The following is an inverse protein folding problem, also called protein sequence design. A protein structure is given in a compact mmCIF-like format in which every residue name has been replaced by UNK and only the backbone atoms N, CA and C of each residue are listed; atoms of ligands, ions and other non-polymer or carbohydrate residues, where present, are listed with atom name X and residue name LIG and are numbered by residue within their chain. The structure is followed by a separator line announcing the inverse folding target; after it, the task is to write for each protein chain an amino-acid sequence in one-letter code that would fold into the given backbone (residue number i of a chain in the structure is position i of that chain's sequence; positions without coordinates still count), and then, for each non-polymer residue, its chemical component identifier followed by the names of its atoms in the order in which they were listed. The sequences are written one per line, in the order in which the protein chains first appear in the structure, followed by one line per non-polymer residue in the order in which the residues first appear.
data_IF_745001154661
#
_entry.id   IF_745001154661
#
_cell.length_a   1.000
_cell.length_b   1.000
_cell.length_c   1.000
_cell.angle_alpha   90.00
_cell.angle_beta   90.00
_cell.angle_gamma   90.00
#
_symmetry.space_group_name_H-M   'P 1'
#
loop_
_entity.id
_entity.type
_entity.pdbx_description
1 polymer ?
#
# COMPACT_ATOMS: atom_id res chain seq x y z
N UNK A 1 -10.70 15.23 6.77
CA UNK A 1 -9.89 13.87 7.23
C UNK A 1 -10.92 12.51 7.23
N UNK A 2 -9.77 11.46 6.95
CA UNK A 2 -10.58 10.09 7.38
C UNK A 2 -9.82 9.99 8.57
N UNK A 3 -10.73 8.65 8.57
CA UNK A 3 -9.35 7.34 10.22
C UNK A 3 -9.60 6.26 8.85
N UNK A 4 -8.18 5.44 9.15
CA UNK A 4 -7.81 3.89 8.34
C UNK A 4 -7.49 2.92 9.07
N UNK A 5 -7.83 1.98 8.96
CA UNK A 5 -6.83 1.07 9.48
C UNK A 5 -5.74 0.33 8.20
N UNK A 6 -4.74 0.61 9.19
CA UNK A 6 -3.25 -0.17 8.06
C UNK A 6 -2.52 -1.27 8.92
N UNK A 7 -2.90 -2.45 8.09
CA UNK A 7 -1.95 -3.70 8.83
C UNK A 7 -1.19 -4.51 7.84
N UNK A 8 -0.28 -4.72 7.83
CA UNK A 8 1.15 -5.31 7.13
C UNK A 8 1.05 -4.69 5.66
N UNK A 9 1.43 -3.13 5.90
CA UNK A 9 1.04 -2.13 4.94
C UNK A 9 0.12 -2.19 3.90
N UNK A 10 -0.79 -2.32 4.48
CA UNK A 10 -2.33 -2.06 2.91
C UNK A 10 -3.25 -1.55 3.92
N UNK A 11 -3.87 -1.37 3.49
CA UNK A 11 -5.11 -0.13 3.86
C UNK A 11 -6.34 -1.26 3.78
N UNK A 12 -6.98 -2.18 4.92
CA UNK A 12 -8.17 -2.49 5.14
C UNK A 12 -9.77 -2.41 5.56
N UNK A 13 -9.42 -0.48 6.01
CA UNK A 13 -10.91 -0.42 6.32
C UNK A 13 -10.61 1.19 6.46
N UNK A 14 -11.74 1.91 5.75
CA UNK A 14 -11.94 3.09 6.12
C UNK A 14 -13.23 3.38 7.12
N UNK A 15 -12.94 3.92 8.10
CA UNK A 15 -13.86 4.05 9.00
C UNK A 15 -14.84 5.12 8.14
N UNK A 16 -16.33 5.12 8.76
CA UNK A 16 -17.56 5.86 8.68
C UNK A 16 -17.06 7.02 9.77
N UNK A 17 -17.82 8.04 9.75
CA UNK A 17 -17.37 9.28 10.52
C UNK A 17 -18.28 9.02 11.89
N UNK A 18 -19.26 7.56 12.11
CA UNK A 18 -20.21 7.91 12.86
C UNK A 18 -19.71 6.39 13.55
N UNK A 19 -18.21 5.80 13.41
CA UNK A 19 -18.36 4.56 13.79
C UNK A 19 -17.86 5.23 15.55
N UNK A 20 -17.73 4.44 16.63
CA UNK A 20 -17.63 4.40 17.89
C UNK A 20 -16.36 4.14 17.92
N UNK A 21 -16.22 4.43 18.73
CA UNK A 21 -14.73 3.98 19.34
C UNK A 21 -14.47 2.82 19.95
N UNK A 22 -15.59 2.53 20.55
CA UNK A 22 -15.55 1.11 21.08
C UNK A 22 -15.59 -0.08 20.36
N UNK A 23 -15.66 -0.35 19.24
CA UNK A 23 -15.58 -0.75 18.15
C UNK A 23 -14.27 -0.57 17.37
N UNK A 24 -13.68 -0.14 17.74
CA UNK A 24 -12.27 0.33 17.08
C UNK A 24 -11.11 -0.94 17.59
N UNK A 25 -10.44 -1.81 16.55
CA UNK A 25 -9.63 -2.51 17.38
C UNK A 25 -8.18 -2.27 17.22
N UNK A 26 -7.55 -1.38 17.67
CA UNK A 26 -6.45 -0.76 18.20
C UNK A 26 -4.95 -1.50 18.34
N UNK A 27 -5.19 -2.93 18.45
CA UNK A 27 -4.72 -3.41 19.24
C UNK A 27 -3.49 -4.26 18.40
N UNK A 28 -3.46 -5.05 17.01
CA UNK A 28 -3.12 -5.25 15.95
C UNK A 28 -2.38 -4.50 14.76
N UNK A 29 -3.67 -3.14 14.71
CA UNK A 29 -3.64 -2.60 13.33
C UNK A 29 -3.13 -1.41 14.08
N UNK A 30 -2.53 -0.63 12.68
CA UNK A 30 -2.17 1.25 13.09
C UNK A 30 -2.90 1.66 12.65
N UNK A 31 -3.69 2.58 13.11
CA UNK A 31 -4.85 3.31 13.14
C UNK A 31 -4.06 4.88 12.14
N UNK A 32 -4.51 5.19 11.37
CA UNK A 32 -4.09 6.36 10.41
C UNK A 32 -5.35 7.43 10.34
N UNK A 33 -4.98 8.55 10.93
CA UNK A 33 -6.05 9.57 10.38
C UNK A 33 -5.16 10.69 8.93
N UNK A 34 -5.75 10.85 8.10
CA UNK A 34 -5.26 11.88 6.62
C UNK A 34 -5.84 12.86 6.38
N UNK A 35 -5.92 13.82 6.03
CA UNK A 35 -6.63 14.77 5.02
C UNK A 35 -7.11 13.91 3.74
N UNK A 36 -8.44 13.93 3.28
CA UNK A 36 -8.75 13.99 2.10
C UNK A 36 -8.61 14.45 1.06
N UNK A 37 -7.83 14.04 -0.13
CA UNK A 37 -7.31 15.66 -0.99
C UNK A 37 -8.55 15.68 -1.78
N UNK A 38 -8.31 17.45 -2.38
CA UNK A 38 -9.07 18.02 -3.41
C UNK A 38 -9.78 16.99 -4.61
N UNK A 39 -8.55 16.40 -4.67
CA UNK A 39 -8.37 15.15 -6.41
C UNK A 39 -9.59 14.30 -6.12
N UNK A 40 -9.59 13.70 -4.74
CA UNK A 40 -10.74 12.68 -4.14
C UNK A 40 -12.17 13.13 -4.01
N UNK A 41 -12.47 14.87 -3.75
CA UNK A 41 -13.56 15.21 -3.04
C UNK A 41 -15.10 15.20 -4.49
N UNK A 42 -13.87 15.41 -6.15
CA UNK A 42 -14.93 15.43 -7.11
C UNK A 42 -14.38 14.57 -8.19
N UNK A 43 -14.63 13.09 -7.83
CA UNK A 43 -14.27 11.67 -8.81
C UNK A 43 -15.76 11.87 -9.02
N UNK A 44 -16.01 11.74 -10.55
CA UNK A 44 -16.49 11.47 -11.92
C UNK A 44 -17.18 10.06 -11.73
N UNK A 45 -18.20 10.04 -12.21
CA UNK A 45 -18.83 8.53 -12.57
C UNK A 45 -17.96 7.30 -12.76
N UNK A 46 -16.73 7.79 -14.01
CA UNK A 46 -16.30 6.64 -14.29
C UNK A 46 -14.60 6.85 -13.48
N UNK A 47 -14.24 7.66 -12.39
CA UNK A 47 -13.24 7.61 -12.27
C UNK A 47 -13.11 7.08 -10.65
N UNK A 48 -12.13 6.06 -10.29
CA UNK A 48 -11.75 5.59 -9.20
C UNK A 48 -10.80 5.67 -7.75
N UNK A 49 -11.31 5.51 -6.77
CA UNK A 49 -10.20 5.41 -6.00
C UNK A 49 -9.59 4.23 -5.76
N UNK A 50 -8.15 4.15 -5.72
CA UNK A 50 -7.78 2.83 -5.90
C UNK A 50 -6.64 2.66 -4.56
N UNK A 51 -6.24 1.65 -4.38
CA UNK A 51 -5.16 1.36 -3.70
C UNK A 51 -3.79 1.30 -4.19
N UNK A 52 -2.93 1.80 -3.71
CA UNK A 52 -1.27 1.99 -4.12
C UNK A 52 -0.18 1.42 -2.77
N UNK A 53 0.37 -0.01 -3.11
CA UNK A 53 0.86 -0.50 -2.06
C UNK A 53 2.75 -0.70 -2.87
N UNK A 54 3.20 -0.09 -1.70
CA UNK A 54 5.07 -0.43 -2.19
C UNK A 54 4.92 -2.13 -1.67
N UNK A 55 5.85 -2.48 -2.77
CA UNK A 55 6.30 -4.25 -2.74
C UNK A 55 7.68 -4.69 -3.47
N UNK A 56 8.19 -5.64 -2.98
CA UNK A 56 9.16 -5.97 -3.65
C UNK A 56 8.85 -8.01 -3.89
N UNK A 57 9.56 -8.44 -4.87
CA UNK A 57 9.54 -10.26 -4.80
C UNK A 57 10.65 -10.42 -3.84
N UNK A 58 10.14 -11.47 -3.28
CA UNK A 58 11.04 -12.10 -2.28
C UNK A 58 11.57 -13.21 -3.53
N UNK A 59 13.11 -13.22 -3.92
CA UNK A 59 13.24 -14.27 -4.66
C UNK A 59 13.14 -15.57 -4.06
N UNK A 60 13.28 -15.43 -2.61
CA UNK A 60 13.70 -17.11 -2.11
C UNK A 60 12.32 -17.42 -1.40
N UNK A 61 10.85 -16.62 -1.69
CA UNK A 61 9.97 -17.54 -1.68
C UNK A 61 8.53 -17.54 -2.96
N UNK A 62 9.90 -18.31 -3.78
CA UNK A 62 9.04 -18.03 -5.16
C UNK A 62 8.00 -17.25 -5.68
N UNK A 63 8.84 -16.32 -5.34
CA UNK A 63 8.75 -14.64 -6.16
C UNK A 63 7.43 -14.13 -5.17
N UNK A 64 7.13 -14.04 -4.47
CA UNK A 64 5.95 -13.97 -3.14
C UNK A 64 6.19 -12.61 -3.21
N UNK A 65 4.59 -11.59 -3.46
CA UNK A 65 4.98 -10.19 -3.26
C UNK A 65 5.47 -9.74 -1.60
N UNK A 66 6.02 -9.36 -0.96
CA UNK A 66 5.91 -8.66 0.08
C UNK A 66 6.02 -7.25 0.00
N UNK A 67 4.34 -6.66 0.62
CA UNK A 67 4.38 -5.14 0.98
C UNK A 67 5.10 -4.24 1.83
N UNK A 68 5.51 -3.27 1.74
CA UNK A 68 6.26 -2.76 2.93
C UNK A 68 6.10 -1.27 2.51
N UNK A 69 6.51 -0.23 3.42
CA UNK A 69 6.68 0.85 3.10
C UNK A 69 5.09 1.35 3.32
N UNK A 70 4.15 3.07 3.52
CA UNK A 70 3.33 3.84 3.73
C UNK A 70 2.01 3.41 2.26
N UNK A 71 1.17 2.80 2.37
CA UNK A 71 -0.03 2.48 1.85
C UNK A 71 -0.91 4.20 1.45
N UNK A 72 -1.25 4.21 -0.12
CA UNK A 72 -2.18 5.44 0.20
C UNK A 72 -3.30 5.18 -1.26
N UNK A 73 -3.68 6.02 -1.29
CA UNK A 73 -4.87 6.32 -1.98
C UNK A 73 -4.55 6.88 -3.39
N UNK A 74 -4.96 6.63 -4.69
CA UNK A 74 -5.08 7.51 -5.33
C UNK A 74 -6.06 7.44 -6.79
N UNK A 75 -6.78 8.66 -6.62
CA UNK A 75 -7.57 9.13 -7.49
C UNK A 75 -7.21 8.95 -9.33
N UNK A 76 -7.86 8.21 -9.61
CA UNK A 76 -7.50 7.36 -11.35
C UNK A 76 -8.74 8.03 -12.03
N UNK A 77 -8.11 8.51 -13.44
CA UNK A 77 -9.36 9.64 -14.17
C UNK A 77 -9.25 7.92 -14.87
N UNK A 78 -10.66 8.35 -16.28
CA UNK A 78 -11.10 7.76 -17.21
C UNK A 78 -10.18 7.81 -18.21
N UNK A 79 -9.29 7.01 -18.79
CA UNK A 79 -8.34 6.99 -20.33
C UNK A 79 -7.16 7.31 -19.79
N UNK A 80 -6.83 7.63 -18.17
CA UNK A 80 -5.71 8.18 -17.80
C UNK A 80 -4.17 6.92 -18.01
N UNK A 81 -3.43 7.53 -18.61
CA UNK A 81 -2.09 6.49 -18.63
C UNK A 81 -1.39 6.20 -17.66
N UNK A 82 -0.35 4.95 -17.92
CA UNK A 82 0.38 4.72 -16.76
C UNK A 82 1.42 6.20 -16.52
N UNK A 83 1.80 6.63 -17.75
CA UNK A 83 2.84 7.73 -17.73
C UNK A 83 2.20 9.07 -16.72
N UNK A 84 1.07 9.49 -17.01
CA UNK A 84 0.17 10.40 -16.16
C UNK A 84 0.25 10.01 -14.98
N UNK A 85 -0.22 8.90 -14.25
CA UNK A 85 0.02 8.31 -13.12
C UNK A 85 0.98 8.56 -12.29
N UNK A 86 2.13 8.31 -13.01
CA UNK A 86 3.92 8.02 -12.86
C UNK A 86 3.97 9.05 -12.04
N UNK A 87 4.33 10.46 -12.75
CA UNK A 87 4.49 11.35 -12.53
C UNK A 87 3.72 12.36 -11.46
N UNK A 88 2.39 11.74 -11.33
CA UNK A 88 1.30 12.26 -10.15
C UNK A 88 1.86 11.13 -8.53
N UNK A 89 2.28 10.22 -8.73
CA UNK A 89 2.65 9.42 -7.76
C UNK A 89 4.19 9.65 -7.73
N UNK A 90 4.65 10.21 -8.27
CA UNK A 90 6.37 10.58 -8.00
C UNK A 90 6.28 11.80 -7.07
N UNK A 91 5.42 13.13 -7.73
CA UNK A 91 5.18 14.22 -7.00
C UNK A 91 4.71 14.03 -5.44
N UNK A 92 3.68 13.12 -5.55
CA UNK A 92 2.83 12.97 -4.40
C UNK A 92 3.50 11.79 -3.20
N UNK A 93 5.13 11.41 -3.90
CA UNK A 93 6.14 10.70 -2.82
C UNK A 93 7.28 11.37 -2.84
N UNK A 94 7.16 12.81 -3.39
CA UNK A 94 8.90 13.12 -3.61
C UNK A 94 9.89 12.48 -3.91
N UNK A 95 9.91 11.40 -4.82
CA UNK A 95 11.17 10.67 -5.18
C UNK A 95 12.04 11.11 -6.10
N UNK A 96 13.37 11.25 -6.23
CA UNK A 96 14.16 11.55 -7.07
C UNK A 96 13.71 10.92 -8.33
N UNK A 97 13.76 11.69 -9.99
CA UNK A 97 13.80 10.78 -11.09
C UNK A 97 14.76 9.63 -11.29
N UNK A 98 16.37 9.48 -10.62
CA UNK A 98 16.90 8.81 -11.05
C UNK A 98 16.08 7.59 -9.86
N UNK A 99 15.48 7.41 -9.10
CA UNK A 99 15.33 6.58 -7.93
C UNK A 99 13.66 5.56 -8.80
N UNK A 100 12.95 7.15 -9.13
CA UNK A 100 11.69 6.55 -9.76
C UNK A 100 11.74 5.89 -10.46
N UNK A 101 12.82 6.24 -12.16
CA UNK A 101 12.81 5.80 -13.02
C UNK A 101 12.95 4.05 -12.85
N UNK A 102 13.97 3.87 -11.73
CA UNK A 102 14.09 1.69 -11.37
C UNK A 102 12.59 0.76 -10.61
N UNK A 103 11.83 1.55 -10.69
CA UNK A 103 10.86 1.93 -9.98
C UNK A 103 9.66 0.65 -11.00
N UNK A 104 8.95 -0.24 -10.73
CA UNK A 104 7.94 -0.89 -11.80
C UNK A 104 6.65 -1.00 -10.97
N UNK A 105 5.37 -0.54 -12.34
CA UNK A 105 4.39 -0.77 -12.01
C UNK A 105 3.44 -2.27 -12.15
N UNK A 106 2.86 -2.29 -11.58
CA UNK A 106 1.72 -3.50 -11.97
C UNK A 106 0.62 -3.19 -11.08
N UNK A 107 -0.37 -3.64 -11.97
CA UNK A 107 -2.43 -4.46 -11.88
C UNK A 107 -1.69 -5.51 -10.79
N UNK A 108 -1.84 -5.67 -8.94
CA UNK A 108 -1.78 -6.60 -8.45
C UNK A 108 -3.07 -7.51 -8.44
N UNK A 109 -3.54 -8.49 -8.85
CA UNK A 109 -4.58 -9.09 -8.23
C UNK A 109 -4.29 -10.84 -7.62
N UNK A 110 -5.18 -11.30 -6.42
CA UNK A 110 -4.74 -12.31 -5.61
C UNK A 110 -3.32 -12.32 -5.85
N UNK A 111 -2.38 -11.49 -5.07
CA UNK A 111 -0.89 -11.53 -4.69
C UNK A 111 -0.46 -12.09 -6.71
N UNK A 112 -0.60 -11.68 -7.56
CA UNK A 112 0.03 -11.88 -8.80
C UNK A 112 0.12 -10.57 -9.81
N UNK A 113 1.14 -10.57 -9.96
CA UNK A 113 1.42 -8.91 -10.79
C UNK A 113 1.21 -9.09 -11.72
N UNK A 114 0.51 -7.91 -12.68
CA UNK A 114 0.45 -7.78 -13.99
C UNK A 114 1.51 -6.60 -14.59
N UNK A 115 2.44 -6.39 -15.22
CA UNK A 115 3.26 -5.52 -15.41
C UNK A 115 2.56 -4.52 -15.99
N UNK A 116 2.11 -2.98 -16.23
CA UNK A 116 2.16 -1.96 -16.94
C UNK A 116 3.30 -1.18 -17.61
N UNK A 117 2.51 -0.93 -18.76
CA UNK A 117 2.95 0.11 -19.80
C UNK A 117 3.02 1.33 -19.67
N UNK A 118 3.88 2.23 -19.74
CA UNK A 118 3.40 3.75 -19.80
C UNK A 118 2.31 3.86 -20.99
N UNK A 119 2.22 3.66 -22.04
CA UNK A 119 0.36 3.52 -22.65
C UNK A 119 -0.33 2.98 -22.23
N UNK A 120 -0.72 1.98 -20.97
CA UNK A 120 -1.81 1.47 -20.63
C UNK A 120 -2.62 2.57 -20.18
N UNK A 121 -4.09 2.54 -19.89
CA UNK A 121 -4.86 3.08 -19.63
C UNK A 121 -4.66 2.26 -17.57
N UNK A 122 -5.02 3.14 -17.08
CA UNK A 122 -4.65 2.41 -15.66
C UNK A 122 -6.09 2.41 -15.25
N UNK A 123 -6.99 2.91 -15.46
CA UNK A 123 -8.83 2.82 -15.08
C UNK A 123 -9.20 1.22 -15.84
N UNK A 124 -8.77 0.73 -16.99
CA UNK A 124 -9.31 0.36 -17.80
C UNK A 124 -8.75 -1.41 -16.88
N UNK A 125 -8.10 -0.97 -16.09
CA UNK A 125 -7.68 -2.68 -15.05
C UNK A 125 -8.41 -2.90 -14.06
N UNK A 126 -8.94 -1.17 -13.66
CA UNK A 126 -9.60 -1.62 -12.27
C UNK A 126 -11.31 -1.54 -12.37
N UNK A 127 -11.97 -2.00 -12.97
CA UNK A 127 -13.64 -1.71 -13.65
C UNK A 127 -14.57 -2.44 -12.21
N UNK A 128 -14.07 -3.36 -11.56
CA UNK A 128 -14.71 -3.29 -10.32
C UNK A 128 -14.91 -2.66 -9.23
N UNK A 129 -15.80 -2.00 -8.52
CA UNK A 129 -15.98 -1.15 -7.22
C UNK A 129 -15.84 -1.31 -6.13
N UNK A 130 -15.69 -3.09 -5.76
CA UNK A 130 -16.08 -3.32 -4.48
C UNK A 130 -15.53 -4.83 -4.70
N UNK A 131 -13.91 -5.05 -4.36
CA UNK A 131 -13.59 -6.09 -4.13
C UNK A 131 -12.40 -6.09 -3.01
N UNK A 132 -13.30 -6.52 -1.80
CA UNK A 132 -12.58 -6.78 -0.56
C UNK A 132 -11.70 -8.26 -0.26
N UNK A 133 -10.82 -7.98 0.07
CA UNK A 133 -10.59 -8.94 1.33
C UNK A 133 -9.31 -10.15 0.06
N UNK A 134 -9.40 -11.43 -0.41
CA UNK A 134 -9.09 -12.20 -1.02
C UNK A 134 -8.97 -12.14 -2.21
N UNK A 135 -9.69 -10.63 -2.77
CA UNK A 135 -10.24 -10.18 -4.31
C UNK A 135 -9.54 -8.58 -4.09
N UNK A 136 -8.69 -8.24 -3.21
CA UNK A 136 -8.04 -7.41 -3.36
C UNK A 136 -7.06 -6.65 -4.75
N UNK A 137 -7.52 -5.81 -5.06
CA UNK A 137 -6.93 -5.51 -6.20
C UNK A 137 -6.01 -3.98 -6.09
N UNK A 138 -5.13 -3.66 -6.35
CA UNK A 138 -4.52 -2.59 -6.10
C UNK A 138 -3.08 -2.17 -7.36
N UNK A 139 -2.71 -0.84 -7.39
CA UNK A 139 -1.47 -0.79 -7.99
C UNK A 139 -0.35 -0.86 -7.37
N UNK A 140 0.78 -1.81 -7.78
CA UNK A 140 1.54 -2.09 -6.87
C UNK A 140 3.02 -1.12 -7.11
N UNK A 141 3.29 -1.01 -6.53
CA UNK A 141 5.08 -0.31 -6.91
C UNK A 141 6.22 -0.89 -6.69
N UNK A 142 6.55 -1.86 -7.34
CA UNK A 142 7.76 -2.79 -7.26
C UNK A 142 9.22 -1.51 -7.34
N UNK A 143 9.67 -2.15 -6.05
CA UNK A 143 11.14 -1.01 -5.74
C UNK A 143 11.88 -1.89 -4.69
N UNK A 144 13.13 -1.31 -4.55
CA UNK A 144 13.48 -1.98 -2.77
C UNK A 144 13.44 -1.51 -1.91
N UNK A 145 12.92 -1.84 -0.96
CA UNK A 145 13.15 -1.26 0.68
C UNK A 145 13.99 -0.45 1.18
N UNK A 146 14.20 0.95 0.70
CA UNK A 146 15.21 1.94 1.17
C UNK A 146 15.04 2.71 2.33
N UNK A 147 14.05 2.30 2.97
CA UNK A 147 13.44 2.78 4.29
C UNK A 147 14.85 2.33 5.71
N UNK A 148 14.98 3.43 6.50
CA UNK A 148 15.93 2.17 7.11
C UNK A 148 14.69 1.37 8.41
N UNK A 149 15.64 0.36 8.13
CA UNK A 149 14.61 -0.85 8.86
C UNK A 149 15.15 -0.49 10.14
N UNK A 150 13.67 0.17 11.15
CA UNK A 150 13.59 0.56 12.79
C UNK A 150 13.49 -0.82 12.40
N UNK A 151 14.18 -1.44 13.89
CA UNK A 151 13.74 -2.62 14.20
C UNK A 151 12.86 -3.16 14.78
N UNK A 152 11.70 -3.01 13.91
CA UNK A 152 10.29 -3.36 14.46
C UNK A 152 9.42 -4.73 14.59
N UNK A 153 10.90 -5.68 15.14
CA UNK A 153 10.91 -6.91 15.95
C UNK A 153 10.54 -6.43 17.26
N UNK A 154 10.34 -5.52 17.62
CA UNK A 154 10.53 -5.47 19.82
C UNK A 154 8.93 -5.33 19.76
N UNK A 155 7.54 -5.26 19.14
CA UNK A 155 6.82 -5.12 19.47
C UNK A 155 5.60 -6.35 19.06
N UNK A 156 6.07 -7.32 18.27
CA UNK A 156 5.65 -8.73 17.70
C UNK A 156 5.74 -9.83 18.25
N UNK A 157 6.70 -9.80 19.59
CA UNK A 157 7.12 -10.90 20.28
C UNK A 157 7.31 -10.46 22.08
N UNK A 158 5.94 -10.59 22.77
CA UNK A 158 5.70 -11.08 23.78
C UNK A 158 6.24 -12.32 24.26
N UNK A 159 7.42 -12.75 23.76
CA UNK A 159 7.45 -13.98 24.34
C UNK A 159 8.98 -13.83 25.09
N UNK A 160 8.57 -13.61 26.36
CA UNK A 160 9.63 -14.00 27.19
C UNK A 160 10.40 -14.58 26.96
N UNK A 161 12.27 -14.05 27.22
CA UNK A 161 13.77 -14.26 27.63
C UNK A 161 13.93 -15.06 26.22
N UNK A 162 15.12 -14.42 26.02
CA UNK A 162 16.23 -14.95 25.53
C UNK A 162 17.54 -14.18 26.24
N UNK A 163 18.09 -14.27 26.88
CA UNK A 163 19.16 -13.79 27.54
C UNK A 163 20.08 -15.59 27.57
N UNK A 164 21.41 -15.18 27.27
CA UNK A 164 22.47 -16.58 26.94
C UNK A 164 22.94 -16.33 28.54
N UNK A 165 22.88 -17.63 29.09
CA UNK A 165 23.52 -18.13 30.64
C UNK A 165 24.86 -18.25 30.21
N UNK A 166 25.67 -17.77 30.80
CA UNK A 166 27.02 -18.27 30.75
C UNK A 166 27.18 -18.87 32.12
N UNK A 167 27.98 -20.01 31.67
CA UNK A 167 28.11 -21.05 32.41
C UNK A 167 29.83 -20.82 32.98
N UNK A 168 29.85 -20.51 33.72
CA UNK A 168 31.54 -20.63 34.82
C UNK A 168 31.93 -21.89 35.06
N UNK A 169 32.99 -22.73 34.57
CA UNK A 169 33.53 -23.40 35.13
C UNK A 169 34.39 -23.06 36.19
#
# INVERSE_FOLDING_TARGET
LRLLEVFYHKIYKIFPLHEKIENINDQYWTLRAEEIPEEEKNLGPNDRLIHVYHFMKDPLQNQQIQNFGDPFYLAIREGETLAEVKERIQKKLQVPDEEFCKWKFAFISMNRPDYLQDSDVVSARFQRRDVYGAWEQYLGLEHADTAPKRAYTANQNRHTYEKPVRIYN
#
